data_IF_654771587680
#
_entry.id   IF_654771587680
#
_cell.length_a   1.000
_cell.length_b   1.000
_cell.length_c   1.000
_cell.angle_alpha   90.00
_cell.angle_beta   90.00
_cell.angle_gamma   90.00
#
_symmetry.space_group_name_H-M   'P 1'
#
loop_
_entity.id
_entity.type
_entity.pdbx_description
1 polymer ?
#
# COMPACT_ATOMS: atom_id res chain seq x y z
N UNK A 1 -38.79 10.39 -2.95
CA UNK A 1 -37.70 9.92 -2.57
C UNK A 1 -36.78 10.81 -1.66
N UNK A 2 -36.67 12.09 -1.71
CA UNK A 2 -36.39 13.01 -0.89
C UNK A 2 -36.09 13.52 0.42
N UNK A 3 -36.60 12.32 1.16
CA UNK A 3 -36.84 12.71 2.54
C UNK A 3 -35.85 11.77 3.18
N UNK A 4 -35.39 10.58 2.25
CA UNK A 4 -34.57 9.58 2.65
C UNK A 4 -32.62 9.91 2.69
N UNK A 5 -32.64 10.73 1.51
CA UNK A 5 -31.44 11.38 1.60
C UNK A 5 -31.07 12.31 2.24
N UNK A 6 -31.97 13.27 3.39
CA UNK A 6 -31.85 14.54 4.17
C UNK A 6 -31.45 13.37 5.25
N UNK A 7 -31.99 12.44 5.61
CA UNK A 7 -32.04 11.85 6.74
C UNK A 7 -30.25 10.75 6.72
N UNK A 8 -29.66 10.53 5.51
CA UNK A 8 -28.16 10.41 5.52
C UNK A 8 -27.98 11.17 5.95
N UNK A 9 -27.87 12.52 5.76
CA UNK A 9 -27.10 13.78 6.51
C UNK A 9 -27.11 14.29 7.93
N UNK A 10 -27.72 13.41 8.61
CA UNK A 10 -27.93 13.64 9.93
C UNK A 10 -27.40 12.44 10.54
N UNK A 11 -27.03 11.35 10.38
CA UNK A 11 -25.95 10.63 10.94
C UNK A 11 -24.29 11.18 10.62
N UNK A 12 -23.98 12.09 11.61
CA UNK A 12 -22.78 13.19 11.24
C UNK A 12 -21.48 12.21 11.69
N UNK A 13 -21.19 11.75 10.26
CA UNK A 13 -19.66 12.00 9.85
C UNK A 13 -18.51 12.75 8.70
N UNK A 14 -19.37 13.83 8.49
CA UNK A 14 -18.83 14.27 7.33
C UNK A 14 -17.69 15.16 7.92
N UNK A 15 -17.42 14.87 9.19
CA UNK A 15 -16.04 15.63 9.60
C UNK A 15 -14.48 14.67 9.63
N UNK A 16 -14.58 13.55 9.18
CA UNK A 16 -13.76 12.55 9.20
C UNK A 16 -13.00 12.17 7.67
N UNK A 17 -13.35 12.65 6.77
CA UNK A 17 -13.75 12.44 5.44
C UNK A 17 -12.62 13.36 4.72
N UNK A 18 -11.33 12.52 4.20
CA UNK A 18 -10.43 13.13 3.75
C UNK A 18 -10.71 13.40 2.68
N UNK A 19 -10.73 14.67 1.58
CA UNK A 19 -11.25 15.17 0.41
C UNK A 19 -9.67 14.42 -0.51
N UNK A 20 -10.05 14.10 -1.46
CA UNK A 20 -8.72 13.47 -2.50
C UNK A 20 -8.17 14.08 -2.71
N UNK A 21 -8.48 15.58 -2.81
CA UNK A 21 -7.58 16.82 -3.26
C UNK A 21 -7.32 17.69 -2.03
N UNK A 22 -6.71 16.80 -1.15
CA UNK A 22 -6.17 17.75 0.23
C UNK A 22 -4.69 17.24 -0.21
N UNK A 23 -4.29 18.76 0.07
CA UNK A 23 -2.93 18.64 0.62
C UNK A 23 -2.07 17.89 1.38
N UNK A 24 -2.73 17.35 2.38
CA UNK A 24 -2.58 16.46 3.70
C UNK A 24 -2.29 15.06 2.58
N UNK A 25 -3.24 14.40 1.86
CA UNK A 25 -3.65 13.34 0.86
C UNK A 25 -2.17 13.06 0.42
N UNK A 26 -1.77 14.35 -0.56
CA UNK A 26 -0.89 14.82 -1.45
C UNK A 26 0.28 14.34 -0.45
N UNK A 27 0.65 14.59 0.75
CA UNK A 27 1.90 14.49 1.54
C UNK A 27 1.62 13.11 1.40
N UNK A 28 0.83 12.26 1.80
CA UNK A 28 0.63 11.00 2.33
C UNK A 28 1.00 9.86 1.59
N UNK A 29 0.41 10.45 -0.26
CA UNK A 29 0.85 9.32 -1.06
C UNK A 29 2.40 9.92 -1.61
N UNK A 30 2.75 11.17 -1.57
CA UNK A 30 4.20 10.85 -1.18
C UNK A 30 5.10 10.18 -0.65
N UNK A 31 4.70 9.90 0.81
CA UNK A 31 5.46 9.23 1.65
C UNK A 31 4.67 7.84 1.27
N UNK A 32 4.04 7.51 0.93
CA UNK A 32 3.45 6.08 0.56
C UNK A 32 4.50 5.83 -0.80
N UNK A 33 4.59 6.63 -1.63
CA UNK A 33 5.19 6.36 -3.08
C UNK A 33 7.34 6.21 -2.40
N UNK A 34 7.72 6.54 -1.50
CA UNK A 34 9.03 6.68 -1.41
C UNK A 34 9.06 5.17 -0.52
N UNK A 35 8.09 5.15 0.68
CA UNK A 35 7.93 3.71 1.45
C UNK A 35 8.03 2.39 0.06
N UNK A 36 6.96 2.26 -0.63
CA UNK A 36 7.00 1.35 -2.02
C UNK A 36 8.41 1.35 -2.13
N UNK A 37 8.87 2.42 -3.13
CA UNK A 37 10.48 2.39 -3.69
C UNK A 37 11.67 1.75 -2.67
N UNK A 38 11.55 1.77 -1.24
CA UNK A 38 12.07 1.44 -0.29
C UNK A 38 11.96 0.07 -0.32
N UNK A 39 10.13 -0.67 -0.17
CA UNK A 39 10.16 -2.01 -0.20
C UNK A 39 10.59 -2.78 -1.19
N UNK A 40 10.75 -2.12 -2.16
CA UNK A 40 11.01 -2.62 -3.77
C UNK A 40 12.45 -3.22 -3.30
N UNK A 41 13.43 -2.37 -2.91
CA UNK A 41 15.18 -2.60 -2.79
C UNK A 41 15.41 -3.34 -1.69
N UNK A 42 14.63 -3.42 -0.32
CA UNK A 42 14.64 -4.43 0.50
C UNK A 42 14.23 -5.83 0.40
N UNK A 43 13.23 -5.79 0.05
CA UNK A 43 12.46 -6.90 -0.38
C UNK A 43 13.34 -8.02 -0.99
N UNK A 44 13.81 -7.73 -2.26
CA UNK A 44 14.90 -8.69 -2.22
C UNK A 44 16.20 -9.00 -2.10
N UNK A 45 16.55 -7.81 -1.23
CA UNK A 45 17.98 -7.47 -0.53
C UNK A 45 17.82 -8.70 0.85
N UNK A 46 16.54 -8.61 0.98
CA UNK A 46 16.37 -9.76 2.29
C UNK A 46 16.58 -12.05 1.66
N UNK A 47 16.90 -11.48 0.50
CA UNK A 47 17.17 -12.89 -0.27
C UNK A 47 18.69 -12.82 0.03
N UNK A 48 19.47 -12.32 0.05
CA UNK A 48 21.00 -12.18 0.01
C UNK A 48 21.85 -12.88 1.53
N UNK A 49 20.28 -13.40 2.62
CA UNK A 49 20.87 -13.61 3.62
C UNK A 49 22.11 -12.53 4.64
N UNK A 50 21.42 -11.17 4.64
CA UNK A 50 22.05 -10.32 5.45
C UNK A 50 22.20 -10.60 6.71
N UNK A 51 22.97 -9.98 7.44
CA UNK A 51 22.72 -10.34 9.12
C UNK A 51 21.53 -8.79 9.49
N UNK A 52 20.89 -9.75 10.56
CA UNK A 52 19.90 -8.95 11.07
C UNK A 52 20.38 -7.92 11.94
N UNK A 53 20.64 -6.54 11.58
CA UNK A 53 21.19 -5.55 12.71
C UNK A 53 19.83 -4.76 13.03
N UNK A 54 20.23 -4.15 13.91
CA UNK A 54 18.92 -3.39 14.65
C UNK A 54 17.63 -2.15 14.00
N UNK A 55 18.54 -1.49 12.76
CA UNK A 55 17.96 -0.67 11.73
C UNK A 55 17.03 -1.65 10.67
N UNK A 56 17.63 -3.16 10.50
CA UNK A 56 16.49 -3.78 9.48
C UNK A 56 15.17 -4.11 9.81
N UNK A 57 15.09 -4.24 11.66
CA UNK A 57 14.08 -4.60 12.58
C UNK A 57 13.07 -3.25 12.57
N UNK A 58 14.04 -2.57 12.72
CA UNK A 58 13.16 -0.90 12.90
C UNK A 58 12.53 -0.98 11.55
N UNK A 59 13.36 -0.91 10.00
CA UNK A 59 12.68 -0.53 9.12
C UNK A 59 11.58 -1.39 9.15
N UNK A 60 11.48 -2.71 9.42
CA UNK A 60 10.37 -3.75 9.17
C UNK A 60 9.06 -3.24 9.94
N UNK A 61 9.38 -3.36 11.37
CA UNK A 61 8.24 -2.56 12.17
C UNK A 61 7.81 -1.18 11.14
N UNK A 62 8.67 -0.31 11.20
CA UNK A 62 8.03 1.23 10.86
C UNK A 62 7.63 0.51 9.76
N UNK A 63 7.58 0.30 8.59
CA UNK A 63 7.27 -0.04 7.14
C UNK A 63 5.37 -1.07 7.68
N UNK A 64 5.61 -1.94 8.45
CA UNK A 64 3.88 -2.59 9.18
C UNK A 64 3.31 -1.54 9.96
N UNK A 65 3.70 -1.01 10.64
CA UNK A 65 2.86 0.40 11.08
C UNK A 65 2.14 1.34 10.05
N UNK A 66 3.05 1.84 9.42
CA UNK A 66 2.72 2.43 7.68
C UNK A 66 1.96 1.88 7.45
N UNK A 67 1.91 0.84 6.55
CA UNK A 67 1.10 0.17 5.67
C UNK A 67 -0.29 -0.27 6.88
N UNK A 68 -0.48 -0.48 7.99
CA UNK A 68 -1.23 -0.36 8.67
C UNK A 68 -2.10 1.10 8.76
N UNK A 69 -1.68 1.76 9.01
CA UNK A 69 -2.09 3.15 8.98
C UNK A 69 -2.82 3.56 7.40
N UNK A 70 -2.08 3.20 6.90
CA UNK A 70 -2.59 3.69 4.78
C UNK A 70 -3.81 2.69 4.72
N UNK A 71 -3.88 1.40 5.76
CA UNK A 71 -5.07 0.47 5.34
C UNK A 71 -5.77 1.33 6.21
N UNK A 72 -6.14 1.49 7.28
CA UNK A 72 -6.77 2.64 8.50
C UNK A 72 -7.23 3.68 7.32
N UNK A 73 -6.48 4.90 7.16
CA UNK A 73 -6.88 6.07 6.21
C UNK A 73 -7.86 5.53 5.06
N UNK A 74 -7.64 4.48 4.24
CA UNK A 74 -8.04 4.11 3.27
C UNK A 74 -9.48 4.49 3.48
N UNK A 75 -10.40 4.06 4.27
CA UNK A 75 -11.71 4.10 5.23
C UNK A 75 -12.30 5.52 5.19
N UNK A 76 -11.55 6.54 5.15
CA UNK A 76 -12.03 8.27 5.40
C UNK A 76 -11.53 8.35 3.84
N UNK A 77 -10.87 7.86 2.92
CA UNK A 77 -10.28 8.54 1.76
C UNK A 77 -11.71 8.56 0.68
N UNK A 78 -12.07 10.01 0.40
CA UNK A 78 -13.26 10.23 -0.90
C UNK A 78 -12.54 9.45 -2.38
N UNK A 79 -13.69 9.27 -2.78
CA UNK A 79 -13.49 8.69 -4.22
C UNK A 79 -14.06 9.38 -5.51
N UNK A 80 -13.38 9.84 -6.59
CA UNK A 80 -14.33 10.12 -7.73
C UNK A 80 -15.39 9.13 -8.15
N UNK A 81 -16.38 9.62 -8.76
CA UNK A 81 -17.62 9.05 -8.93
C UNK A 81 -18.32 9.93 -10.02
N UNK A 82 -18.10 9.89 -11.53
CA UNK A 82 -18.73 10.63 -12.21
C UNK A 82 -18.02 12.23 -12.41
N UNK A 83 -17.09 12.35 -12.31
CA UNK A 83 -16.93 14.03 -12.12
C UNK A 83 -17.34 14.64 -11.10
N UNK A 84 -17.39 13.58 -10.09
CA UNK A 84 -17.62 14.42 -8.43
C UNK A 84 -17.32 13.28 -7.48
N UNK A 85 -16.93 14.26 -6.28
CA UNK A 85 -16.27 13.74 -5.33
C UNK A 85 -17.42 12.96 -4.42
N UNK A 86 -17.37 11.53 -4.23
CA UNK A 86 -18.19 10.87 -3.09
C UNK A 86 -17.79 11.33 -1.70
N UNK A 87 -18.16 12.28 -0.71
CA UNK A 87 -17.66 12.07 0.47
C UNK A 87 -18.83 11.19 1.91
N UNK A 88 -19.74 10.16 1.17
CA UNK A 88 -20.48 9.83 1.49
C UNK A 88 -19.39 8.67 2.45
N UNK A 89 -19.50 8.53 4.03
CA UNK A 89 -18.51 7.63 4.18
C UNK A 89 -19.23 6.24 4.24
N UNK A 90 -20.91 5.43 4.31
CA UNK A 90 -20.84 4.76 3.89
C UNK A 90 -20.66 3.62 2.46
N UNK A 91 -21.03 5.11 1.65
CA UNK A 91 -20.44 4.45 0.38
C UNK A 91 -18.81 4.11 -0.15
N UNK A 92 -18.09 5.24 1.04
CA UNK A 92 -16.36 4.98 1.01
C UNK A 92 -16.42 3.48 1.31
N UNK A 93 -16.66 3.25 2.91
CA UNK A 93 -16.61 2.19 3.15
C UNK A 93 -16.92 0.67 2.08
N UNK A 94 -18.58 1.11 1.73
CA UNK A 94 -18.36 -0.48 0.96
C UNK A 94 -18.06 -0.47 -0.02
N UNK A 95 -17.51 0.33 -1.46
CA UNK A 95 -16.94 0.37 -2.08
C UNK A 95 -15.23 -0.10 -1.71
N UNK A 96 -14.67 0.48 -0.73
CA UNK A 96 -12.96 0.04 -0.31
C UNK A 96 -13.40 -1.43 0.36
N UNK A 97 -14.40 -1.84 1.06
CA UNK A 97 -14.49 -3.25 1.45
C UNK A 97 -14.38 -3.99 0.40
N UNK A 98 -15.31 -3.70 -0.73
CA UNK A 98 -15.60 -4.63 -1.73
C UNK A 98 -14.21 -4.95 -3.10
N UNK A 99 -13.45 -3.78 -2.89
CA UNK A 99 -12.21 -3.80 -3.74
C UNK A 99 -10.98 -3.95 -3.37
N UNK A 100 -10.80 -3.34 -2.33
CA UNK A 100 -9.34 -3.03 -1.59
C UNK A 100 -9.29 -3.76 -0.41
N UNK A 101 -9.79 -3.74 0.36
CA UNK A 101 -9.90 -4.56 1.51
C UNK A 101 -9.27 -6.07 1.60
N UNK A 102 -9.70 -7.02 1.18
CA UNK A 102 -9.33 -8.22 0.85
C UNK A 102 -7.68 -8.25 0.41
N UNK A 103 -7.77 -7.27 -0.32
CA UNK A 103 -5.90 -7.06 -0.80
C UNK A 103 -5.01 -6.36 0.24
N UNK A 104 -5.61 -5.55 0.83
CA UNK A 104 -4.26 -5.27 2.16
C UNK A 104 -4.82 -6.14 3.03
N UNK A 105 -5.52 -6.67 3.46
CA UNK A 105 -5.46 -7.61 4.55
C UNK A 105 -4.09 -8.76 3.83
N UNK A 106 -4.79 -9.29 2.48
CA UNK A 106 -3.98 -10.23 2.54
C UNK A 106 -2.01 -9.81 2.60
N UNK A 107 -2.01 -8.90 2.09
CA UNK A 107 -1.29 -7.56 2.61
C UNK A 107 -0.13 -8.07 4.14
N UNK A 108 -1.24 -6.66 4.99
CA UNK A 108 -0.46 -6.93 6.44
C UNK A 108 -0.89 -8.05 6.99
N UNK A 109 -1.88 -9.01 7.14
CA UNK A 109 -1.92 -9.71 8.18
C UNK A 109 -0.76 -10.73 7.95
N UNK A 110 -0.31 -11.10 6.86
CA UNK A 110 0.89 -12.25 7.01
C UNK A 110 2.21 -11.25 7.34
N UNK A 111 2.37 -10.06 7.36
CA UNK A 111 3.45 -9.28 7.97
C UNK A 111 3.51 -9.20 9.34
N UNK A 112 2.33 -9.04 9.75
CA UNK A 112 2.00 -9.49 11.52
C UNK A 112 2.16 -10.25 11.87
N UNK A 113 2.09 -11.76 11.70
CA UNK A 113 1.84 -12.44 11.74
C UNK A 113 3.75 -13.39 11.53
N UNK A 114 4.17 -12.78 10.47
CA UNK A 114 5.86 -13.00 10.47
C UNK A 114 6.43 -12.43 11.42
N UNK A 115 6.07 -10.78 11.63
CA UNK A 115 7.41 -10.22 12.94
C UNK A 115 6.45 -10.79 14.01
N UNK A 116 5.54 -10.92 14.52
CA UNK A 116 5.52 -11.60 15.86
C UNK A 116 5.86 -12.95 16.59
N UNK A 117 5.97 -13.32 15.38
CA UNK A 117 6.98 -14.78 14.97
C UNK A 117 8.56 -14.91 15.63
N UNK A 118 9.03 -13.91 14.39
CA UNK A 118 9.84 -13.64 14.82
C UNK A 118 10.00 -12.72 16.12
N UNK A 119 9.64 -12.18 16.65
CA UNK A 119 9.84 -12.05 18.30
C UNK A 119 9.50 -12.93 19.08
N UNK A 120 8.74 -13.84 18.41
CA UNK A 120 8.59 -15.45 19.59
C UNK A 120 9.13 -16.03 19.55
N UNK A 121 10.09 -16.10 18.85
CA UNK A 121 10.93 -17.44 18.37
C UNK A 121 12.17 -17.40 19.68
N UNK A 122 11.92 -17.79 20.55
CA UNK A 122 12.79 -17.93 21.78
C UNK A 122 13.21 -19.31 21.62
N UNK A 123 12.71 -20.50 20.92
CA UNK A 123 12.81 -21.71 21.33
C UNK A 123 12.56 -22.54 20.40
N UNK A 124 11.81 -22.69 19.43
CA UNK A 124 11.12 -23.26 18.20
C UNK A 124 11.83 -23.26 17.01
N UNK A 125 12.92 -23.85 16.90
CA UNK A 125 13.56 -24.14 15.60
C UNK A 125 13.01 -24.88 14.39
N UNK A 126 12.00 -25.59 14.37
CA UNK A 126 11.24 -26.37 13.82
C UNK A 126 9.90 -25.69 13.07
N UNK A 127 9.46 -24.26 13.88
CA UNK A 127 8.38 -23.76 13.76
C UNK A 127 9.11 -22.88 12.49
N UNK A 128 10.38 -22.48 12.74
CA UNK A 128 10.87 -21.09 11.96
C UNK A 128 11.44 -21.89 11.10
N UNK A 129 11.96 -22.62 10.68
CA UNK A 129 12.33 -23.61 9.35
C UNK A 129 10.98 -23.06 8.20
N UNK A 130 9.50 -23.84 8.96
CA UNK A 130 8.61 -23.89 7.70
C UNK A 130 7.97 -22.58 7.70
N UNK A 131 8.61 -21.21 8.56
CA UNK A 131 8.08 -20.14 8.37
C UNK A 131 8.88 -19.24 7.34
N UNK A 132 10.13 -20.04 7.59
CA UNK A 132 11.28 -18.86 6.58
C UNK A 132 10.59 -19.76 5.60
N UNK A 133 10.24 -20.52 4.91
CA UNK A 133 9.65 -21.17 3.31
C UNK A 133 8.62 -20.56 2.67
N UNK A 134 7.68 -20.03 4.08
CA UNK A 134 6.21 -19.19 3.63
C UNK A 134 6.60 -17.43 3.16
N UNK A 135 7.98 -17.39 3.74
CA UNK A 135 8.11 -15.99 4.18
C UNK A 135 8.86 -15.37 2.52
N UNK A 136 9.57 -16.70 2.05
CA UNK A 136 9.41 -16.32 0.14
C UNK A 136 8.40 -15.98 -0.86
N UNK A 137 7.47 -16.57 -0.04
CA UNK A 137 5.85 -16.12 -0.93
C UNK A 137 5.63 -14.98 -0.25
N UNK A 138 5.47 -14.71 1.06
CA UNK A 138 4.98 -13.62 1.31
C UNK A 138 5.95 -12.02 0.50
N UNK A 139 7.30 -12.21 0.30
CA UNK A 139 7.98 -11.33 -0.71
C UNK A 139 7.15 -11.09 -1.09
N UNK A 140 6.63 -12.05 -2.43
CA UNK A 140 6.20 -11.36 -3.72
C UNK A 140 4.67 -10.68 -3.52
N UNK A 141 3.82 -10.96 -2.71
CA UNK A 141 2.71 -10.29 -1.93
C UNK A 141 2.87 -8.99 -1.87
N UNK A 142 4.29 -7.98 -0.89
CA UNK A 142 4.36 -7.13 -1.13
C UNK A 142 4.59 -6.61 -2.40
N UNK A 143 5.01 -7.01 -3.23
CA UNK A 143 4.90 -6.78 -4.75
C UNK A 143 3.90 -5.94 -5.83
N UNK A 144 2.33 -6.80 -4.71
CA UNK A 144 1.29 -6.17 -4.95
C UNK A 144 0.82 -4.79 -4.38
N UNK A 145 1.42 -4.32 -3.46
CA UNK A 145 1.73 -2.68 -3.05
C UNK A 145 1.71 -2.03 -4.27
N UNK A 146 2.81 -2.28 -5.70
CA UNK A 146 3.07 -1.60 -6.46
C UNK A 146 1.70 -1.02 -7.25
N UNK A 147 0.46 -2.23 -7.25
CA UNK A 147 -0.79 -1.75 -7.67
C UNK A 147 -1.81 -0.65 -7.28
N UNK A 148 -0.85 -0.34 -6.19
CA UNK A 148 -1.36 0.94 -5.50
C UNK A 148 -0.69 1.93 -5.59
N UNK A 149 0.38 2.11 -6.37
CA UNK A 149 0.73 2.79 -7.08
C UNK A 149 0.52 3.68 -8.16
N UNK A 150 0.05 2.64 -9.13
CA UNK A 150 -1.24 2.54 -10.44
C UNK A 150 -1.98 3.60 -9.85
N UNK A 151 -2.81 2.89 -8.86
CA UNK A 151 -3.96 3.93 -8.59
C UNK A 151 -4.01 5.17 -8.08
N UNK A 152 -2.83 5.10 -7.02
CA UNK A 152 -2.69 6.91 -6.82
C UNK A 152 -2.38 7.73 -7.88
N UNK A 153 -1.78 7.40 -8.55
CA UNK A 153 -1.06 7.47 -10.14
C UNK A 153 -2.30 8.04 -11.11
N UNK A 154 -3.23 7.05 -11.26
CA UNK A 154 -4.47 7.30 -12.08
C UNK A 154 -5.37 8.23 -10.88
N UNK A 155 -5.30 8.04 -9.85
CA UNK A 155 -6.06 9.63 -9.31
C UNK A 155 -5.35 10.43 -9.87
N UNK A 156 -4.24 10.98 -9.36
CA UNK A 156 -3.77 11.91 -9.37
C UNK A 156 -3.87 12.87 -11.17
N UNK A 157 -3.78 11.65 -11.86
CA UNK A 157 -3.27 11.96 -13.54
C UNK A 157 -5.31 12.67 -14.02
N UNK A 158 -6.47 12.67 -13.05
CA UNK A 158 -7.67 13.20 -13.22
C UNK A 158 -7.33 14.27 -12.93
N UNK A 159 -6.68 14.90 -11.58
CA UNK A 159 -6.71 15.92 -11.61
C UNK A 159 -5.24 16.85 -12.06
N UNK A 160 -4.80 16.77 -13.23
CA UNK A 160 -3.78 17.47 -13.64
C UNK A 160 -4.17 17.65 -14.91
N UNK A 161 -4.74 18.78 -15.74
CA UNK A 161 -5.45 19.54 -16.57
C UNK A 161 -4.10 19.52 -17.70
N UNK A 162 -2.85 19.51 -17.16
CA UNK A 162 -1.75 19.83 -17.89
C UNK A 162 -1.02 18.91 -18.89
N UNK A 163 -1.26 18.90 -20.14
CA UNK A 163 -0.77 17.90 -21.08
C UNK A 163 0.86 17.62 -20.95
N UNK A 164 1.51 18.76 -20.37
CA UNK A 164 2.86 18.38 -20.85
C UNK A 164 3.40 17.45 -19.05
N UNK A 165 3.06 17.84 -18.10
CA UNK A 165 2.98 16.91 -16.30
C UNK A 165 2.45 15.35 -17.30
N UNK A 166 1.64 15.35 -18.08
CA UNK A 166 0.77 13.93 -18.40
C UNK A 166 2.10 13.17 -18.95
N UNK A 167 2.46 13.91 -20.04
CA UNK A 167 3.49 13.37 -21.11
C UNK A 167 4.63 12.84 -20.06
N UNK A 168 5.27 13.39 -19.11
CA UNK A 168 6.46 13.45 -18.37
C UNK A 168 6.48 12.28 -17.26
N UNK A 169 5.23 12.45 -16.57
CA UNK A 169 4.97 11.24 -15.43
C UNK A 169 4.23 9.83 -16.47
N UNK A 170 3.98 9.57 -17.75
CA UNK A 170 3.96 8.76 -18.37
C UNK A 170 5.07 8.25 -18.55
N UNK A 171 6.57 8.78 -19.04
CA UNK A 171 7.59 8.66 -19.47
C UNK A 171 8.32 8.07 -18.19
N UNK A 172 7.99 8.79 -16.69
CA UNK A 172 8.82 8.18 -15.36
C UNK A 172 8.37 6.89 -15.43
N UNK A 173 6.93 7.35 -15.18
CA UNK A 173 6.35 5.50 -14.99
C UNK A 173 6.86 4.28 -15.52
N UNK A 174 7.31 4.76 -17.10
CA UNK A 174 7.68 3.37 -17.83
C UNK A 174 8.64 3.32 -17.66
N UNK A 175 10.05 4.26 -17.44
CA UNK A 175 11.35 4.34 -16.46
C UNK A 175 11.19 3.22 -15.79
N UNK A 176 10.78 4.07 -14.68
CA UNK A 176 10.34 2.62 -13.23
C UNK A 176 10.01 1.47 -13.42
N UNK A 177 8.82 1.61 -14.03
CA UNK A 177 8.66 0.10 -14.41
C UNK A 177 9.48 -0.73 -15.07
N UNK A 178 10.15 -0.40 -16.35
CA UNK A 178 11.38 -0.94 -16.69
C UNK A 178 12.00 -1.12 -15.68
N UNK A 179 13.11 -0.55 -14.82
CA UNK A 179 13.79 -0.84 -13.57
C UNK A 179 13.42 -1.62 -12.56
N UNK A 180 12.22 -1.43 -12.02
CA UNK A 180 11.74 -2.44 -11.57
C UNK A 180 11.46 -3.74 -12.16
N UNK A 181 11.18 -4.22 -13.12
CA UNK A 181 11.20 -5.34 -14.21
C UNK A 181 12.53 -6.42 -14.05
N UNK A 182 13.85 -5.33 -14.79
CA UNK A 182 15.31 -5.56 -14.78
C UNK A 182 15.50 -6.41 -12.89
N UNK A 183 14.90 -5.59 -12.12
CA UNK A 183 15.76 -5.68 -11.06
C UNK A 183 14.80 -6.96 -10.57
N UNK A 184 13.30 -6.91 -10.58
CA UNK A 184 12.63 -8.40 -10.37
C UNK A 184 13.15 -9.50 -10.93
N UNK A 185 13.56 -9.28 -12.58
CA UNK A 185 14.17 -10.14 -13.42
C UNK A 185 15.96 -10.70 -12.42
N UNK A 186 16.78 -9.79 -12.22
CA UNK A 186 18.03 -9.85 -11.65
C UNK A 186 17.79 -10.76 -9.95
N UNK A 187 16.47 -10.47 -9.55
CA UNK A 187 16.27 -11.08 -8.02
C UNK A 187 15.85 -12.60 -8.33
N UNK A 188 14.96 -12.76 -9.39
CA UNK A 188 14.62 -14.12 -10.03
C UNK A 188 15.82 -15.23 -10.14
N UNK A 189 16.46 -14.26 -11.23
CA UNK A 189 17.71 -14.98 -11.40
C UNK A 189 18.64 -15.57 -10.09
N UNK A 190 19.10 -14.52 -9.69
CA UNK A 190 19.86 -14.75 -8.30
C UNK A 190 19.52 -15.95 -7.47
N UNK A 191 17.78 -16.35 -7.32
CA UNK A 191 17.00 -17.34 -6.57
C UNK A 191 16.92 -18.32 -7.16
N UNK A 192 16.98 -18.32 -8.62
CA UNK A 192 17.11 -19.99 -9.12
C UNK A 192 18.16 -20.48 -9.28
#
# INVERSE_FOLDING_TARGET
CWCLERLKSFFGLRGLIISPNSTWRFGWDTVCLFLIGLDLIWVPLQAFDLPSFWLAEMIDWVTLLFWTADMAQSFFLGYYHKGRVVTDHSKVIRRYLATWFILDCIIVIPDWVLTCTKNSSGNDLVGAARIFRGARAFRVLRLVRVLKLRRIMSSMFELIESEYAFTMVNLVKLLLALFLLNHVIACVWYLL
#
